data_IF_796962083441
#
_entry.id   IF_796962083441
#
_cell.length_a   1.000
_cell.length_b   1.000
_cell.length_c   1.000
_cell.angle_alpha   90.00
_cell.angle_beta   90.00
_cell.angle_gamma   90.00
#
_symmetry.space_group_name_H-M   'P 1'
#
loop_
_entity.id
_entity.type
_entity.pdbx_description
1 polymer ?
#
# COMPACT_ATOMS: atom_id res chain seq x y z
N UNK A 1 -45.62 48.82 4.16
CA UNK A 1 -44.80 47.73 2.91
C UNK A 1 -43.79 47.08 3.79
N UNK A 2 -43.25 47.43 5.23
CA UNK A 2 -42.39 46.78 5.61
C UNK A 2 -42.89 45.24 5.76
N UNK A 3 -43.84 45.46 6.11
CA UNK A 3 -44.31 43.61 6.55
C UNK A 3 -44.43 42.85 5.67
N UNK A 4 -44.74 42.82 4.52
CA UNK A 4 -44.83 42.25 3.20
C UNK A 4 -42.97 41.42 3.32
N UNK A 5 -42.12 42.32 3.65
CA UNK A 5 -41.00 41.97 3.26
C UNK A 5 -40.72 40.53 4.56
N UNK A 6 -41.17 40.93 5.78
CA UNK A 6 -40.72 40.44 6.43
C UNK A 6 -41.43 38.59 6.41
N UNK A 7 -42.88 38.97 6.18
CA UNK A 7 -43.16 37.59 5.45
C UNK A 7 -42.73 36.91 4.54
N UNK A 8 -42.80 37.38 3.52
CA UNK A 8 -41.14 36.77 2.42
C UNK A 8 -40.24 36.16 2.72
N UNK A 9 -39.55 36.68 3.62
CA UNK A 9 -37.98 36.22 4.07
C UNK A 9 -38.29 35.29 5.11
N UNK A 10 -39.87 35.13 6.05
CA UNK A 10 -40.07 33.31 6.48
C UNK A 10 -40.47 32.42 5.73
N UNK A 11 -41.41 33.12 4.64
CA UNK A 11 -41.88 32.05 3.56
C UNK A 11 -40.52 31.15 3.44
N UNK A 12 -39.56 32.48 2.88
CA UNK A 12 -38.43 31.27 1.76
C UNK A 12 -37.27 30.70 2.99
N UNK A 13 -36.91 30.94 4.39
CA UNK A 13 -36.62 29.96 5.29
C UNK A 13 -37.49 29.31 5.40
N UNK A 14 -38.73 29.30 5.39
CA UNK A 14 -39.72 27.59 5.68
C UNK A 14 -39.57 26.75 4.14
N UNK A 15 -39.41 27.67 3.04
CA UNK A 15 -39.17 26.62 1.74
C UNK A 15 -38.24 26.23 1.91
N UNK A 16 -36.54 26.48 1.67
CA UNK A 16 -35.07 26.14 2.21
C UNK A 16 -35.25 25.34 2.83
N UNK A 17 -35.68 25.13 4.26
CA UNK A 17 -35.96 24.29 5.17
C UNK A 17 -36.78 23.19 5.14
N UNK A 18 -37.77 23.16 4.39
CA UNK A 18 -38.37 21.58 3.73
C UNK A 18 -37.54 21.23 2.28
N UNK A 19 -36.92 21.66 1.40
CA UNK A 19 -36.23 21.47 0.75
C UNK A 19 -35.12 20.71 0.87
N UNK A 20 -34.18 21.93 1.79
CA UNK A 20 -32.84 20.61 2.53
C UNK A 20 -32.86 18.96 2.88
N UNK A 21 -34.42 19.10 3.54
CA UNK A 21 -34.57 17.69 4.34
C UNK A 21 -34.96 16.80 3.13
N UNK A 22 -36.26 17.57 2.07
CA UNK A 22 -36.42 16.34 1.13
C UNK A 22 -35.03 15.82 -0.08
N UNK A 23 -33.91 16.66 0.15
CA UNK A 23 -32.90 16.67 -0.89
C UNK A 23 -32.05 15.76 0.33
N UNK A 24 -31.75 15.36 1.58
CA UNK A 24 -31.03 14.84 2.29
C UNK A 24 -31.50 12.92 2.68
N UNK A 25 -32.47 12.83 2.24
CA UNK A 25 -33.43 11.33 2.03
C UNK A 25 -33.08 11.01 0.92
N UNK A 26 -32.38 11.30 -0.12
CA UNK A 26 -32.43 10.58 -1.40
C UNK A 26 -30.47 10.54 -1.35
N UNK A 27 -30.18 11.12 -0.48
CA UNK A 27 -28.38 11.26 -0.17
C UNK A 27 -28.24 9.80 0.46
N UNK A 28 -29.42 9.14 1.10
CA UNK A 28 -29.63 8.09 1.97
C UNK A 28 -30.49 7.10 1.37
N UNK A 29 -30.15 7.08 0.21
CA UNK A 29 -30.66 6.32 -1.17
C UNK A 29 -28.99 5.29 -0.87
N UNK A 30 -29.81 3.76 -0.56
CA UNK A 30 -28.73 3.07 -0.48
C UNK A 30 -28.45 2.61 -1.94
N UNK A 31 -27.46 3.16 -2.80
CA UNK A 31 -26.60 2.94 -3.89
C UNK A 31 -26.99 1.05 -4.20
N UNK A 32 -27.76 0.55 -5.20
CA UNK A 32 -28.29 -0.85 -4.84
C UNK A 32 -26.59 -1.70 -5.54
N UNK A 33 -25.79 -2.19 -3.75
CA UNK A 33 -24.94 -3.49 -4.48
C UNK A 33 -25.46 -4.31 -5.59
N UNK A 34 -25.95 -3.98 -6.69
CA UNK A 34 -26.42 -5.16 -7.28
C UNK A 34 -24.82 -5.59 -8.59
N UNK A 35 -24.10 -4.31 -8.47
CA UNK A 35 -22.99 -4.95 -9.16
C UNK A 35 -22.69 -6.27 -8.58
N UNK A 36 -23.47 -7.24 -9.20
CA UNK A 36 -22.58 -8.84 -9.09
C UNK A 36 -21.37 -8.57 -9.42
N UNK A 37 -20.31 -8.58 -9.06
CA UNK A 37 -19.01 -8.64 -9.45
C UNK A 37 -19.23 -10.49 -10.27
N UNK A 38 -19.43 -10.32 -11.31
CA UNK A 38 -18.86 -11.34 -12.33
C UNK A 38 -17.41 -12.01 -11.68
N UNK A 39 -17.49 -12.88 -11.30
CA UNK A 39 -16.10 -13.52 -10.77
C UNK A 39 -15.89 -14.03 -11.91
N UNK A 40 -14.39 -13.85 -12.73
CA UNK A 40 -14.24 -14.23 -13.90
C UNK A 40 -13.99 -15.99 -13.80
N UNK A 41 -14.85 -16.95 -14.61
CA UNK A 41 -14.22 -18.54 -14.54
C UNK A 41 -13.67 -19.20 -13.36
N UNK A 42 -14.28 -19.25 -11.79
CA UNK A 42 -13.98 -19.80 -11.47
C UNK A 42 -15.39 -20.69 -11.12
N UNK A 43 -16.18 -21.41 -11.89
CA UNK A 43 -16.89 -22.30 -11.86
C UNK A 43 -16.28 -23.48 -11.83
N UNK A 44 -15.75 -24.18 -12.81
CA UNK A 44 -14.56 -25.63 -12.49
C UNK A 44 -13.63 -25.69 -11.85
N UNK A 45 -14.36 -26.32 -10.70
CA UNK A 45 -13.14 -26.97 -9.61
C UNK A 45 -11.61 -27.05 -10.96
N UNK A 46 -10.60 -26.09 -10.25
CA UNK A 46 -9.29 -26.51 -10.55
C UNK A 46 -9.21 -28.10 -10.90
N UNK A 47 -8.44 -28.20 -12.13
CA UNK A 47 -8.34 -29.57 -12.08
C UNK A 47 -7.15 -29.64 -11.64
N UNK A 48 -6.63 -30.59 -11.12
CA UNK A 48 -5.60 -30.84 -10.40
C UNK A 48 -4.26 -31.29 -11.35
N UNK A 49 -3.09 -30.31 -11.24
CA UNK A 49 -2.24 -30.48 -12.70
C UNK A 49 -1.84 -31.61 -12.89
N UNK A 50 -1.70 -32.28 -13.94
CA UNK A 50 -0.60 -33.65 -13.90
C UNK A 50 0.90 -33.49 -13.27
N UNK A 51 1.04 -33.86 -11.82
CA UNK A 51 1.98 -33.76 -11.63
C UNK A 51 3.40 -34.91 -11.95
N UNK A 52 3.92 -34.81 -12.43
CA UNK A 52 5.09 -36.12 -13.14
C UNK A 52 6.53 -35.89 -12.97
N UNK A 53 7.57 -36.29 -12.53
CA UNK A 53 8.89 -36.26 -12.07
C UNK A 53 9.68 -35.64 -13.66
N UNK A 54 9.05 -36.46 -14.49
CA UNK A 54 9.48 -35.98 -16.34
C UNK A 54 9.49 -34.80 -16.20
N UNK A 55 8.46 -33.48 -15.96
CA UNK A 55 7.91 -32.37 -16.31
C UNK A 55 8.54 -31.68 -15.30
N UNK A 56 9.90 -31.72 -14.37
CA UNK A 56 10.25 -31.14 -13.97
C UNK A 56 11.43 -29.96 -14.67
N UNK A 57 11.29 -28.71 -14.84
CA UNK A 57 12.15 -27.92 -16.09
C UNK A 57 13.09 -27.73 -14.95
N UNK A 58 13.56 -27.25 -14.00
CA UNK A 58 14.34 -26.84 -13.22
C UNK A 58 14.57 -26.66 -11.57
N UNK A 59 15.38 -26.93 -11.46
CA UNK A 59 15.28 -26.88 -9.81
C UNK A 59 16.46 -25.90 -9.21
N UNK A 60 15.67 -24.91 -8.08
CA UNK A 60 16.33 -23.43 -7.34
C UNK A 60 16.41 -23.80 -5.85
N UNK A 61 17.43 -23.72 -5.32
CA UNK A 61 18.05 -23.66 -4.11
C UNK A 61 17.89 -22.26 -3.55
N UNK A 62 17.31 -21.67 -2.49
CA UNK A 62 17.48 -20.58 -2.06
C UNK A 62 17.54 -20.49 -0.28
N UNK A 63 17.96 -19.27 -0.27
CA UNK A 63 18.45 -19.33 1.81
C UNK A 63 17.20 -18.68 2.31
N UNK A 64 16.57 -19.14 3.48
CA UNK A 64 15.47 -17.93 3.64
C UNK A 64 15.99 -17.30 4.57
N UNK A 65 15.84 -15.92 4.58
CA UNK A 65 16.52 -15.06 5.88
C UNK A 65 15.77 -14.80 7.19
N UNK A 66 15.49 -15.77 7.44
CA UNK A 66 14.35 -16.38 8.48
C UNK A 66 15.61 -15.95 10.08
N UNK A 67 14.53 -15.01 10.96
CA UNK A 67 15.00 -14.71 12.49
C UNK A 67 14.25 -15.36 13.02
N UNK A 68 14.56 -15.59 14.14
CA UNK A 68 13.01 -16.39 15.78
C UNK A 68 12.61 -15.16 15.82
N UNK A 69 13.33 -13.93 16.29
CA UNK A 69 12.67 -12.88 16.87
C UNK A 69 11.32 -12.12 15.87
N UNK A 70 11.41 -12.65 15.13
CA UNK A 70 10.94 -11.89 13.45
C UNK A 70 11.66 -11.20 12.77
N UNK A 71 11.14 -10.51 11.87
CA UNK A 71 11.94 -9.26 11.06
C UNK A 71 12.18 -8.09 11.86
N UNK A 72 12.91 -7.60 11.02
CA UNK A 72 13.14 -6.05 11.96
C UNK A 72 13.18 -4.83 11.11
N UNK A 73 12.21 -4.10 11.82
CA UNK A 73 12.21 -2.76 10.88
C UNK A 73 12.36 -1.69 12.06
N UNK A 74 13.41 -1.22 11.80
CA UNK A 74 13.96 0.15 12.91
C UNK A 74 15.30 0.82 12.19
N UNK A 75 15.20 1.90 12.86
CA UNK A 75 16.26 2.78 12.25
C UNK A 75 17.25 2.89 13.58
N UNK A 76 18.33 2.98 13.62
CA UNK A 76 20.04 2.77 14.18
C UNK A 76 20.89 3.86 13.92
N UNK A 77 21.13 4.64 14.75
CA UNK A 77 22.34 5.23 14.25
C UNK A 77 23.51 5.05 14.54
N UNK A 78 24.50 5.12 13.64
CA UNK A 78 25.71 4.44 13.79
C UNK A 78 26.68 5.32 13.04
N UNK A 79 27.38 6.40 13.92
CA UNK A 79 28.63 7.15 14.13
C UNK A 79 27.52 8.43 13.67
N UNK A 80 27.57 9.31 12.08
CA UNK A 80 27.24 10.32 11.72
C UNK A 80 26.11 9.62 10.69
N UNK A 81 25.52 8.23 10.36
CA UNK A 81 24.64 7.63 9.52
C UNK A 81 24.02 6.95 10.67
N UNK A 82 22.49 7.30 9.54
CA UNK A 82 21.43 6.65 10.30
C UNK A 82 21.13 5.48 9.13
N UNK A 83 20.77 4.34 9.91
CA UNK A 83 20.93 2.63 9.27
C UNK A 83 19.08 2.32 10.05
N UNK A 84 18.33 2.11 8.91
CA UNK A 84 16.89 1.84 8.83
C UNK A 84 17.17 0.11 8.21
N UNK A 85 17.17 -0.69 9.10
CA UNK A 85 16.88 -2.14 9.17
C UNK A 85 15.36 -2.50 8.19
N UNK A 86 15.50 -2.77 7.62
CA UNK A 86 14.50 -4.18 6.85
C UNK A 86 14.83 -5.41 6.52
N UNK A 87 15.02 -6.22 7.36
CA UNK A 87 15.77 -7.64 7.21
C UNK A 87 14.88 -8.71 8.12
N UNK A 88 15.36 -9.98 7.79
CA UNK A 88 14.41 -11.32 8.82
C UNK A 88 12.96 -11.88 8.35
N UNK A 89 12.66 -11.67 7.40
CA UNK A 89 11.19 -11.83 6.76
C UNK A 89 11.25 -13.27 6.45
N UNK A 90 12.09 -13.71 6.83
CA UNK A 90 12.14 -15.67 6.61
C UNK A 90 11.29 -16.08 4.81
N UNK A 91 10.60 -16.88 4.61
CA UNK A 91 9.71 -17.06 3.49
C UNK A 91 9.01 -16.02 2.95
N UNK A 92 8.41 -15.39 3.61
CA UNK A 92 7.33 -14.00 3.32
C UNK A 92 8.32 -13.00 2.66
N UNK A 93 9.04 -12.69 2.25
CA UNK A 93 10.05 -11.18 1.78
C UNK A 93 9.08 -10.77 0.43
N UNK A 94 8.45 -11.68 -0.57
CA UNK A 94 7.74 -10.77 -1.34
C UNK A 94 6.15 -10.46 -1.16
N UNK A 95 5.73 -11.70 -0.12
CA UNK A 95 4.02 -11.31 0.52
C UNK A 95 4.34 -9.62 1.13
N UNK A 96 5.23 -9.16 1.87
CA UNK A 96 5.63 -8.51 2.77
C UNK A 96 6.16 -7.36 2.47
N UNK A 97 6.68 -7.47 0.97
CA UNK A 97 7.95 -6.35 0.43
C UNK A 97 7.40 -4.77 1.04
N UNK A 98 6.27 -4.74 0.09
CA UNK A 98 5.91 -3.41 0.41
C UNK A 98 5.26 -2.58 1.57
N UNK A 99 4.90 -3.66 2.28
CA UNK A 99 4.32 -3.29 3.62
C UNK A 99 5.68 -3.16 4.72
N UNK A 100 6.56 -3.99 4.71
CA UNK A 100 7.75 -3.57 5.31
C UNK A 100 8.24 -2.51 4.64
N UNK A 101 8.36 -2.47 3.62
CA UNK A 101 9.13 -1.23 3.26
C UNK A 101 8.33 -0.04 3.24
N UNK A 102 7.39 0.07 3.74
CA UNK A 102 6.17 1.38 3.90
C UNK A 102 6.90 1.71 5.44
N UNK A 103 6.71 0.68 6.53
CA UNK A 103 7.48 0.98 7.21
C UNK A 103 8.60 1.37 7.54
N UNK A 104 9.92 0.99 6.67
CA UNK A 104 11.39 1.29 6.81
C UNK A 104 11.33 3.23 6.08
N UNK A 105 10.24 3.62 5.46
CA UNK A 105 9.55 4.47 5.02
C UNK A 105 9.53 5.64 6.44
N UNK A 106 8.76 5.17 7.16
CA UNK A 106 8.33 5.91 7.84
C UNK A 106 9.81 6.05 9.32
N UNK A 107 10.26 5.03 9.74
CA UNK A 107 11.82 5.32 10.10
C UNK A 107 12.30 6.62 9.58
N UNK A 108 12.15 6.93 8.38
CA UNK A 108 13.16 8.27 8.02
C UNK A 108 12.55 9.60 8.40
N UNK A 109 11.28 9.93 8.81
CA UNK A 109 10.51 10.73 9.48
C UNK A 109 11.14 11.47 10.09
N UNK A 110 11.12 12.92 9.94
CA UNK A 110 11.77 14.18 10.48
C UNK A 110 12.97 14.06 10.12
N UNK A 111 13.68 13.32 9.73
CA UNK A 111 14.87 13.60 8.85
C UNK A 111 15.12 14.70 7.28
N UNK A 112 16.03 15.36 7.56
CA UNK A 112 15.91 16.20 5.99
C UNK A 112 16.26 15.31 4.56
N UNK A 113 15.75 15.92 3.69
CA UNK A 113 15.82 15.20 2.36
C UNK A 113 17.00 15.37 1.95
N UNK A 114 17.63 14.29 1.82
CA UNK A 114 19.27 13.61 1.55
C UNK A 114 19.14 12.42 0.88
N UNK A 115 20.52 12.35 0.24
CA UNK A 115 20.83 11.28 -0.41
C UNK A 115 20.21 10.26 0.15
N UNK A 116 19.88 8.62 -0.27
CA UNK A 116 19.95 7.26 0.63
C UNK A 116 20.67 6.36 -0.03
N UNK A 117 20.99 5.53 0.81
CA UNK A 117 21.55 4.28 0.01
C UNK A 117 20.84 3.41 0.57
N UNK A 118 20.57 2.35 -0.85
CA UNK A 118 19.48 0.98 -0.73
C UNK A 118 20.41 0.10 -0.67
N UNK A 119 20.58 -0.80 -0.07
CA UNK A 119 21.99 -2.53 -0.21
C UNK A 119 20.72 -3.41 -0.69
N UNK A 120 21.25 -3.78 -1.63
CA UNK A 120 20.46 -4.90 -2.40
C UNK A 120 19.66 -4.60 -3.64
N UNK A 121 19.35 -5.19 -4.39
CA UNK A 121 18.86 -5.28 -5.58
C UNK A 121 17.34 -6.52 -5.37
N UNK A 122 17.42 -7.07 -4.32
CA UNK A 122 15.94 -7.91 -4.32
C UNK A 122 14.66 -7.20 -4.10
N UNK A 123 13.96 -7.87 -3.95
CA UNK A 123 12.08 -7.72 -3.39
C UNK A 123 12.17 -6.44 -2.72
N UNK A 124 12.49 -6.42 -1.50
CA UNK A 124 12.91 -5.64 -0.59
C UNK A 124 13.45 -4.75 -0.78
N UNK A 125 14.63 -4.26 -1.39
CA UNK A 125 15.27 -2.99 -1.97
C UNK A 125 15.02 -2.63 -2.74
N UNK A 126 14.28 -2.99 -3.65
CA UNK A 126 13.73 -2.42 -5.11
C UNK A 126 12.13 -2.04 -4.54
N UNK A 127 11.75 -2.49 -3.75
CA UNK A 127 10.30 -1.35 -2.89
C UNK A 127 10.72 -0.64 -1.76
N UNK A 128 12.20 -0.49 -1.35
CA UNK A 128 11.84 0.21 0.06
C UNK A 128 12.69 1.35 -1.57
N UNK A 129 13.49 1.25 -1.91
CA UNK A 129 13.80 2.11 -3.46
C UNK A 129 12.80 3.41 -4.00
N UNK A 130 11.78 2.70 -4.25
CA UNK A 130 11.11 3.17 -4.88
C UNK A 130 10.15 4.00 -3.97
N UNK A 131 9.81 3.24 -2.83
CA UNK A 131 8.82 3.95 -2.00
C UNK A 131 9.46 5.31 -1.06
N UNK A 132 11.10 5.04 -1.49
CA UNK A 132 11.93 6.37 -0.49
C UNK A 132 11.88 7.03 -2.06
N UNK A 133 12.01 6.91 -2.58
CA UNK A 133 11.94 7.56 -4.39
C UNK A 133 10.56 8.74 -4.42
N UNK A 134 9.47 7.92 -4.46
CA UNK A 134 7.89 8.52 -3.81
C UNK A 134 7.73 9.66 -2.83
N UNK A 135 8.31 9.36 -1.39
CA UNK A 135 9.02 10.03 -0.63
C UNK A 135 9.82 11.38 -0.68
N UNK A 136 9.97 11.57 -1.91
CA UNK A 136 11.31 12.75 -2.17
C UNK A 136 12.63 12.38 -2.12
N UNK A 137 13.05 11.45 -1.70
CA UNK A 137 14.74 11.06 -1.44
C UNK A 137 15.17 11.12 -2.64
N UNK A 138 16.63 11.01 -2.86
CA UNK A 138 17.36 10.95 -4.10
C UNK A 138 18.48 9.05 -3.50
N UNK A 139 17.30 8.34 -4.20
CA UNK A 139 17.88 6.95 -3.84
C UNK A 139 19.34 6.11 -4.98
N UNK A 140 20.09 5.83 -4.35
CA UNK A 140 21.30 5.14 -4.49
C UNK A 140 20.81 3.43 -4.54
N UNK A 141 20.89 2.73 -5.40
CA UNK A 141 20.98 1.26 -5.31
C UNK A 141 22.04 0.72 -5.26
N UNK A 142 22.84 0.60 -4.11
CA UNK A 142 23.92 -0.49 -4.12
C UNK A 142 23.87 -1.83 -4.09
N UNK A 143 24.42 -2.94 -5.50
CA UNK A 143 24.00 -4.33 -5.38
C UNK A 143 25.36 -5.03 -6.15
N UNK A 144 25.41 -6.30 -5.64
CA UNK A 144 26.30 -6.72 -6.22
C UNK A 144 26.13 -7.50 -8.00
N UNK A 145 24.92 -7.37 -8.33
CA UNK A 145 24.46 -7.89 -9.46
C UNK A 145 22.97 -7.14 -9.49
N UNK A 146 22.95 -6.55 -10.91
CA UNK A 146 22.16 -5.74 -11.18
C UNK A 146 20.82 -6.97 -11.62
N UNK A 147 19.73 -6.34 -10.96
CA UNK A 147 18.14 -7.21 -11.43
C UNK A 147 18.20 -7.68 -12.80
N UNK A 148 18.66 -9.01 -13.50
CA UNK A 148 18.01 -9.40 -15.00
C UNK A 148 16.81 -9.21 -14.81
N UNK A 149 16.04 -8.23 -16.09
CA UNK A 149 15.10 -8.02 -16.50
C UNK A 149 13.93 -6.72 -15.44
#
# INVERSE_FOLDING_TARGET
VADNKLNLRREILKTIGTGAIATSLSACAAIPLTQKYQRPYSRNPWVAPRISMENVIREVVGHRPFRPGGFVVRSEKLGEKIIVHNYGHGGSGITLSWGSSALAVRETLGMEHHSVAVIGSGVMGLTSARLLQDAGWKVTIYTREMARH
#
